data_IF_732922942157
#
_entry.id   IF_732922942157
#
_cell.length_a   1.000
_cell.length_b   1.000
_cell.length_c   1.000
_cell.angle_alpha   90.00
_cell.angle_beta   90.00
_cell.angle_gamma   90.00
#
_symmetry.space_group_name_H-M   'P 1'
#
loop_
_entity.id
_entity.type
_entity.pdbx_description
1 polymer ?
#
# COMPACT_ATOMS: atom_id res chain seq x y z
N UNK A 1 -5.06 24.80 24.61
CA UNK A 1 -3.47 24.88 24.14
C UNK A 1 -3.89 25.30 22.62
N UNK A 2 -2.66 26.57 22.16
CA UNK A 2 -2.98 27.21 20.95
C UNK A 2 -2.69 26.13 19.71
N UNK A 3 -3.48 25.64 19.19
CA UNK A 3 -3.10 24.78 17.71
C UNK A 3 -2.10 25.11 17.15
N UNK A 4 -2.05 26.38 16.80
CA UNK A 4 -0.95 27.17 15.99
C UNK A 4 0.53 27.05 16.09
N UNK A 5 0.83 26.63 17.13
CA UNK A 5 2.67 26.36 17.75
C UNK A 5 2.79 24.67 17.86
N UNK A 6 2.07 23.88 17.32
CA UNK A 6 1.90 22.26 17.39
C UNK A 6 2.80 22.24 16.07
N UNK A 7 4.00 21.57 16.36
CA UNK A 7 4.62 20.80 15.41
C UNK A 7 4.09 20.04 14.14
N UNK A 8 3.90 20.75 12.85
CA UNK A 8 3.15 19.80 12.01
C UNK A 8 3.75 18.77 11.39
N UNK A 9 5.28 19.05 11.14
CA UNK A 9 6.03 17.28 10.99
C UNK A 9 5.77 16.07 11.80
N UNK A 10 5.56 16.52 13.50
CA UNK A 10 5.27 15.45 14.07
C UNK A 10 3.45 14.96 14.13
N UNK A 11 2.81 15.69 13.72
CA UNK A 11 1.26 15.15 13.73
C UNK A 11 1.47 14.55 12.30
N UNK A 12 1.83 15.02 11.11
CA UNK A 12 2.28 14.56 9.89
C UNK A 12 2.34 12.90 10.30
N UNK A 13 3.98 12.82 11.20
CA UNK A 13 4.13 11.35 11.86
C UNK A 13 2.96 10.63 12.31
N UNK A 14 2.68 10.98 13.13
CA UNK A 14 1.55 10.62 13.80
C UNK A 14 0.42 10.03 12.93
N UNK A 15 -0.20 10.88 11.73
CA UNK A 15 -1.32 10.95 11.17
C UNK A 15 -1.01 9.83 10.18
N UNK A 16 -0.21 9.83 9.84
CA UNK A 16 0.62 8.78 8.69
C UNK A 16 0.72 7.13 9.23
N UNK A 17 1.22 7.37 10.42
CA UNK A 17 1.80 5.70 11.10
C UNK A 17 0.27 5.28 11.36
N UNK A 18 -0.77 5.54 12.41
CA UNK A 18 -2.21 5.54 12.76
C UNK A 18 -2.69 5.14 11.02
N UNK A 19 -3.16 6.05 10.33
CA UNK A 19 -3.52 5.30 9.13
C UNK A 19 -2.81 4.40 9.03
N UNK A 20 -1.62 4.01 8.31
CA UNK A 20 -0.80 3.06 7.80
C UNK A 20 -1.16 1.76 8.72
N UNK A 21 -0.83 1.47 9.71
CA UNK A 21 -1.46 0.97 10.97
C UNK A 21 -3.29 0.12 10.91
N UNK A 22 -3.59 1.05 10.52
CA UNK A 22 -4.85 0.77 9.90
C UNK A 22 -5.14 0.06 9.07
N UNK A 23 -4.88 0.41 7.50
CA UNK A 23 -4.92 -0.44 6.61
C UNK A 23 -3.97 -1.44 6.53
N UNK A 24 -2.94 -1.32 7.04
CA UNK A 24 -2.36 -2.98 7.11
C UNK A 24 -3.19 -3.90 8.45
N UNK A 25 -3.65 -3.06 9.20
CA UNK A 25 -4.40 -4.16 9.97
C UNK A 25 -6.16 -4.78 8.96
N UNK A 26 -7.03 -3.85 8.41
CA UNK A 26 -7.77 -4.40 7.35
C UNK A 26 -7.34 -5.29 6.38
N UNK A 27 -6.37 -5.03 5.72
CA UNK A 27 -5.66 -5.79 4.74
C UNK A 27 -5.00 -7.49 5.38
N UNK A 28 -4.92 -7.08 6.91
CA UNK A 28 -4.23 -8.14 7.17
C UNK A 28 -5.35 -9.43 7.92
N UNK A 29 -6.48 -8.77 8.07
CA UNK A 29 -8.06 -9.56 8.12
C UNK A 29 -8.28 -10.36 6.69
N UNK A 30 -7.63 -9.70 5.81
CA UNK A 30 -8.11 -10.67 4.48
C UNK A 30 -7.29 -11.71 4.39
N UNK A 31 -6.14 -11.94 5.39
CA UNK A 31 -5.11 -13.11 5.58
C UNK A 31 -3.73 -12.56 4.67
N UNK A 32 -3.53 -11.58 4.46
CA UNK A 32 -2.41 -11.38 3.98
C UNK A 32 -2.03 -10.38 4.67
N UNK A 33 -0.78 -9.62 4.07
CA UNK A 33 0.45 -8.68 4.33
C UNK A 33 0.12 -7.72 3.56
N UNK A 34 0.13 -5.86 3.68
CA UNK A 34 0.37 -4.85 2.39
C UNK A 34 1.64 -5.21 1.53
N UNK A 35 3.16 -5.48 1.87
CA UNK A 35 3.84 -5.99 0.54
C UNK A 35 3.36 -7.24 -0.26
N UNK A 36 2.51 -8.46 0.59
CA UNK A 36 1.93 -9.48 -0.28
C UNK A 36 0.70 -8.92 -1.20
N UNK A 37 -0.32 -8.08 -0.80
CA UNK A 37 -0.91 -7.40 -1.72
C UNK A 37 -0.22 -6.29 -2.91
N UNK A 38 0.47 -5.65 -2.62
CA UNK A 38 1.36 -5.06 -3.23
C UNK A 38 2.08 -5.89 -5.08
N UNK A 39 2.60 -6.83 -4.25
CA UNK A 39 3.03 -7.76 -5.00
C UNK A 39 1.80 -8.50 -5.87
N UNK A 40 0.56 -8.85 -5.52
CA UNK A 40 -0.42 -9.44 -6.50
C UNK A 40 -1.07 -7.88 -7.60
N UNK A 41 -1.09 -7.08 -6.77
CA UNK A 41 -1.57 -5.52 -7.66
C UNK A 41 -0.37 -5.67 -8.86
N UNK A 42 0.67 -5.73 -8.75
CA UNK A 42 1.96 -5.34 -9.61
C UNK A 42 1.79 -6.99 -11.01
N UNK A 43 1.50 -7.78 -10.49
CA UNK A 43 1.06 -9.17 -11.09
C UNK A 43 0.00 -9.09 -11.83
N UNK A 44 -1.18 -8.21 -11.31
CA UNK A 44 -2.63 -8.47 -11.66
C UNK A 44 -2.73 -7.88 -12.75
N UNK A 45 -3.11 -8.24 -14.23
CA UNK A 45 -3.21 -7.33 -15.48
C UNK A 45 -4.24 -6.44 -15.33
N UNK A 46 -5.09 -6.64 -14.65
CA UNK A 46 -5.84 -5.38 -14.28
C UNK A 46 -5.96 -3.93 -13.17
N UNK A 47 -4.73 -4.29 -12.60
CA UNK A 47 -4.47 -3.46 -11.84
C UNK A 47 -3.31 -2.61 -11.97
N UNK A 48 -1.43 -2.77 -11.24
CA UNK A 48 -0.68 -1.75 -11.71
C UNK A 48 -0.07 -2.81 -12.62
N UNK A 49 -0.21 -4.32 -12.73
CA UNK A 49 0.92 -4.96 -13.71
C UNK A 49 -0.16 -4.88 -15.04
N UNK A 50 0.92 -5.60 -16.08
CA UNK A 50 0.58 -6.25 -17.95
C UNK A 50 -0.16 -7.61 -17.50
N UNK A 51 0.07 -8.30 -16.30
CA UNK A 51 0.14 -9.70 -16.20
C UNK A 51 1.38 -10.65 -16.78
N UNK A 52 2.50 -10.03 -17.10
CA UNK A 52 3.70 -10.37 -17.37
C UNK A 52 4.68 -10.89 -16.26
N UNK A 53 5.56 -11.59 -16.14
CA UNK A 53 6.12 -12.37 -15.14
C UNK A 53 7.22 -11.01 -14.29
N UNK A 54 7.22 -10.88 -13.54
CA UNK A 54 8.04 -10.24 -12.48
C UNK A 54 8.82 -10.69 -11.87
N UNK A 55 10.69 -10.26 -11.34
CA UNK A 55 11.41 -10.85 -10.35
C UNK A 55 11.25 -10.45 -8.94
N UNK A 56 11.44 -10.53 -8.17
CA UNK A 56 11.34 -10.19 -6.81
C UNK A 56 11.87 -8.84 -6.85
N UNK A 57 13.39 -8.75 -7.45
CA UNK A 57 13.91 -7.69 -7.15
C UNK A 57 13.15 -6.51 -8.85
N UNK A 58 12.82 -7.18 -9.31
CA UNK A 58 11.87 -5.68 -10.40
C UNK A 58 11.14 -4.84 -9.65
N UNK A 59 10.19 -6.08 -8.20
CA UNK A 59 9.19 -5.97 -7.95
C UNK A 59 9.60 -4.73 -6.51
N UNK A 60 10.47 -4.83 -6.21
CA UNK A 60 11.42 -4.34 -4.81
C UNK A 60 11.66 -2.67 -5.61
N UNK A 61 12.73 -3.01 -6.86
CA UNK A 61 12.69 -1.55 -7.41
C UNK A 61 11.31 -0.61 -7.68
N UNK A 62 10.31 -0.94 -8.23
CA UNK A 62 9.24 -0.54 -8.25
C UNK A 62 8.15 0.13 -6.98
N UNK A 63 9.04 -0.95 -5.74
CA UNK A 63 8.22 -0.44 -4.69
C UNK A 63 8.59 0.68 -3.62
N UNK A 64 9.97 0.70 -4.34
CA UNK A 64 10.85 1.65 -3.88
C UNK A 64 10.25 2.95 -2.91
N UNK A 65 9.83 3.24 -3.06
CA UNK A 65 9.39 5.02 -2.50
C UNK A 65 8.13 4.89 -1.52
N UNK A 66 7.14 3.38 -1.02
CA UNK A 66 6.51 3.05 -0.42
C UNK A 66 6.72 2.04 0.36
N UNK A 67 7.56 1.06 0.17
CA UNK A 67 8.48 0.07 0.96
C UNK A 67 8.53 0.76 2.43
N UNK A 68 8.33 0.28 3.42
CA UNK A 68 8.48 0.75 4.80
C UNK A 68 9.54 0.18 5.71
N UNK A 69 10.29 0.46 6.16
CA UNK A 69 11.45 -0.30 7.01
C UNK A 69 10.34 -1.89 7.69
N UNK A 70 11.10 -2.79 7.23
CA UNK A 70 10.42 -4.05 7.79
C UNK A 70 9.90 -5.14 6.44
N UNK A 71 9.74 -4.31 5.50
CA UNK A 71 8.99 -4.93 4.73
C UNK A 71 9.82 -5.60 3.67
N UNK A 72 9.91 -7.19 3.68
CA UNK A 72 10.66 -7.97 3.26
C UNK A 72 9.68 -8.57 2.09
N UNK A 73 10.01 -8.50 0.60
CA UNK A 73 9.46 -8.48 -0.39
C UNK A 73 9.52 -10.26 -0.80
N UNK A 74 11.40 -10.74 -0.39
CA UNK A 74 11.14 -11.97 -0.86
C UNK A 74 10.94 -12.85 0.19
N UNK A 75 10.71 -12.59 1.32
CA UNK A 75 9.69 -13.16 2.23
C UNK A 75 8.29 -13.35 1.87
N UNK A 76 8.08 -12.33 2.14
CA UNK A 76 6.47 -12.19 1.29
C UNK A 76 6.09 -12.53 -0.40
N UNK A 77 6.59 -12.77 -1.05
CA UNK A 77 6.70 -13.68 -2.23
C UNK A 77 7.35 -15.10 -1.98
N UNK A 78 8.22 -15.94 -1.50
CA UNK A 78 8.18 -17.02 -0.88
C UNK A 78 6.69 -17.47 -0.25
N UNK A 79 5.87 -16.76 0.75
CA UNK A 79 4.83 -17.47 0.98
C UNK A 79 3.46 -17.15 0.62
N UNK A 80 3.31 -16.01 -0.61
CA UNK A 80 2.85 -16.04 -1.78
C UNK A 80 2.43 -17.47 -2.72
N UNK A 81 4.02 -17.68 -2.58
CA UNK A 81 4.02 -19.29 -3.86
C UNK A 81 3.97 -20.03 -3.45
N UNK A 82 4.03 -20.30 -1.92
CA UNK A 82 4.14 -21.78 -0.54
C UNK A 82 2.31 -21.87 -0.49
N UNK A 83 1.63 -20.78 -0.68
CA UNK A 83 0.51 -20.46 -0.81
C UNK A 83 -0.77 -21.21 -2.18
N UNK A 84 0.51 -21.01 -3.05
CA UNK A 84 0.32 -21.10 -4.65
C UNK A 84 -0.96 -19.67 -5.03
N UNK A 85 -1.00 -18.59 -4.60
CA UNK A 85 -1.13 -17.41 -5.24
C UNK A 85 -0.13 -16.67 -5.92
N UNK A 86 1.23 -17.28 -6.35
CA UNK A 86 1.77 -16.32 -7.51
C UNK A 86 3.03 -18.11 -8.05
N UNK A 87 2.87 -17.97 -9.08
CA UNK A 87 3.61 -19.11 -9.71
C UNK A 87 4.86 -18.40 -9.97
N UNK A 88 6.21 -19.79 -9.81
CA UNK A 88 7.63 -18.82 -9.84
C UNK A 88 8.16 -19.96 -10.91
N UNK A 89 8.66 -18.84 -11.82
CA UNK A 89 9.36 -19.69 -13.31
C UNK A 89 10.89 -20.03 -13.06
N UNK A 90 11.53 -20.52 -13.80
CA UNK A 90 12.99 -21.12 -13.53
C UNK A 90 14.25 -20.03 -13.88
N UNK A 91 13.45 -18.41 -13.91
CA UNK A 91 14.07 -17.60 -13.72
C UNK A 91 14.49 -16.23 -12.89
N UNK A 92 13.22 -17.20 -11.91
CA UNK A 92 12.62 -16.06 -10.85
C UNK A 92 11.33 -15.29 -11.01
N UNK A 93 10.82 -15.55 -12.08
CA UNK A 93 9.85 -14.32 -12.74
C UNK A 93 8.66 -14.81 -11.97
N UNK A 94 7.82 -14.03 -11.06
CA UNK A 94 6.11 -14.19 -10.80
C UNK A 94 5.41 -14.15 -11.61
N UNK A 95 3.82 -14.72 -11.67
CA UNK A 95 2.83 -14.81 -12.00
C UNK A 95 1.57 -15.38 -11.36
N UNK A 96 0.69 -14.00 -10.93
CA UNK A 96 -0.29 -14.45 -10.06
C UNK A 96 -1.42 -15.67 -10.69
N UNK A 97 -1.69 -16.49 -9.84
CA UNK A 97 -2.87 -17.32 -10.06
C UNK A 97 -4.07 -17.42 -10.07
N UNK A 98 -5.19 -17.84 -10.49
CA UNK A 98 -6.25 -17.63 -10.26
C UNK A 98 -6.55 -17.70 -8.49
N UNK A 99 -6.09 -18.37 -8.15
CA UNK A 99 -6.31 -17.73 -6.09
C UNK A 99 -5.76 -16.75 -5.70
N UNK A 100 -4.22 -16.02 -6.67
CA UNK A 100 -4.10 -15.18 -6.24
C UNK A 100 -5.16 -14.05 -6.70
N UNK A 101 -5.43 -14.02 -7.73
CA UNK A 101 -6.71 -13.03 -8.26
C UNK A 101 -7.71 -12.95 -7.69
N UNK A 102 -8.10 -13.71 -7.05
CA UNK A 102 -9.70 -14.05 -6.15
C UNK A 102 -9.30 -12.88 -5.15
N UNK A 103 -8.10 -13.51 -4.37
CA UNK A 103 -7.43 -12.72 -3.25
C UNK A 103 -7.19 -11.62 -3.25
N UNK A 104 -6.59 -11.55 -4.13
CA UNK A 104 -6.50 -9.69 -4.65
C UNK A 104 -8.00 -8.83 -4.65
N UNK A 105 -8.75 -9.85 -5.38
CA UNK A 105 -10.39 -9.33 -5.43
C UNK A 105 -10.86 -8.76 -4.14
N UNK A 106 -10.85 -9.86 -3.60
CA UNK A 106 -11.20 -9.72 -1.90
C UNK A 106 -11.07 -8.60 -1.02
N UNK A 107 -9.51 -8.21 -1.09
CA UNK A 107 -8.98 -7.39 -0.66
C UNK A 107 -9.27 -6.21 -1.44
N UNK A 108 -9.42 -5.42 -2.69
CA UNK A 108 -9.69 -4.86 -3.14
C UNK A 108 -11.22 -4.22 -3.16
N UNK A 109 -12.20 -5.53 -3.09
CA UNK A 109 -13.56 -4.77 -2.40
C UNK A 109 -13.54 -4.18 -1.10
N UNK A 110 -12.54 -4.14 -0.11
CA UNK A 110 -12.38 -4.23 1.35
C UNK A 110 -12.17 -2.71 0.93
N UNK A 111 -11.28 -2.03 -0.10
CA UNK A 111 -10.43 -0.73 0.12
C UNK A 111 -11.75 0.63 -0.04
N UNK A 112 -12.75 0.42 -0.60
CA UNK A 112 -13.97 1.72 -0.48
C UNK A 112 -14.13 1.82 1.10
N UNK A 113 -14.49 1.06 1.89
CA UNK A 113 -15.04 0.74 3.14
C UNK A 113 -13.85 1.20 3.65
N UNK A 114 -12.36 1.11 3.83
CA UNK A 114 -11.12 1.13 4.49
C UNK A 114 -10.69 2.55 3.84
N UNK A 115 -11.55 3.23 3.20
CA UNK A 115 -11.07 4.67 2.33
C UNK A 115 -12.44 5.37 3.66
N UNK A 116 -13.66 5.12 3.29
CA UNK A 116 -14.51 5.69 4.07
C UNK A 116 -14.76 5.86 5.65
N UNK A 117 -13.92 4.65 6.71
CA UNK A 117 -13.90 4.97 7.77
C UNK A 117 -12.61 6.00 7.97
N UNK A 118 -11.34 5.79 7.29
CA UNK A 118 -10.39 6.93 7.16
C UNK A 118 -10.96 8.50 6.88
N UNK A 119 -12.15 8.56 6.49
CA UNK A 119 -12.96 9.91 6.01
C UNK A 119 -13.83 9.94 6.86
N UNK A 120 -14.13 9.46 7.49
CA UNK A 120 -15.40 9.36 8.72
C UNK A 120 -15.23 10.87 9.47
N UNK A 121 -16.23 11.35 9.44
CA UNK A 121 -16.05 12.84 10.45
C UNK A 121 -15.71 13.96 9.49
N UNK A 122 -14.93 13.98 8.69
CA UNK A 122 -14.22 14.73 7.38
C UNK A 122 -15.14 15.62 6.53
N UNK A 123 -15.37 16.57 6.88
CA UNK A 123 -15.83 17.14 5.33
C UNK A 123 -15.25 17.19 4.02
N UNK A 124 -15.10 17.30 3.10
CA UNK A 124 -14.54 17.20 1.84
C UNK A 124 -13.89 18.46 1.92
N UNK A 125 -14.79 19.94 2.33
CA UNK A 125 -13.99 20.97 1.94
C UNK A 125 -12.47 21.04 2.96
N UNK A 126 -12.58 20.59 3.88
CA UNK A 126 -11.38 20.28 5.62
C UNK A 126 -10.34 19.63 4.83
N UNK A 127 -11.06 18.17 4.05
CA UNK A 127 -10.21 17.49 3.50
C UNK A 127 -9.48 18.11 2.33
N UNK A 128 -9.44 18.96 1.21
CA UNK A 128 -9.09 19.62 0.53
C UNK A 128 -8.35 20.63 0.82
N UNK A 129 -8.28 21.23 1.91
CA UNK A 129 -7.59 21.96 2.98
C UNK A 129 -6.45 21.45 3.38
N UNK A 130 -6.64 20.23 4.52
CA UNK A 130 -5.89 19.80 4.37
C UNK A 130 -4.46 18.96 3.28
N UNK A 131 -5.51 18.93 2.19
CA UNK A 131 -4.24 18.00 1.06
C UNK A 131 -3.63 19.13 0.63
N UNK A 132 -4.14 20.43 0.31
CA UNK A 132 -3.42 21.99 -0.04
C UNK A 132 -2.28 22.48 0.88
N UNK A 133 -2.61 22.22 2.22
CA UNK A 133 -1.77 22.38 3.09
C UNK A 133 -0.23 21.51 2.92
N UNK A 134 -0.69 20.44 2.93
CA UNK A 134 0.29 19.36 2.78
C UNK A 134 1.07 19.36 1.71
N UNK A 135 0.40 19.81 0.63
CA UNK A 135 1.45 20.01 -0.67
C UNK A 135 2.26 21.38 -0.73
N UNK A 136 1.90 22.16 0.33
CA UNK A 136 2.79 23.31 0.20
C UNK A 136 3.95 22.63 1.04
N UNK A 137 3.64 22.73 2.11
CA UNK A 137 5.03 21.75 3.52
C UNK A 137 5.53 21.08 2.69
N UNK A 138 5.18 19.90 1.69
CA UNK A 138 6.26 19.61 0.72
C UNK A 138 6.94 20.51 -0.35
N UNK A 139 6.29 21.36 -0.78
CA UNK A 139 6.92 22.30 -1.73
C UNK A 139 7.82 23.57 -1.19
N UNK A 140 7.61 23.58 0.33
CA UNK A 140 9.01 24.30 1.21
C UNK A 140 9.76 23.84 1.63
N UNK A 141 9.14 22.34 1.53
CA UNK A 141 10.71 21.01 2.14
C UNK A 141 11.42 20.68 0.76
N UNK A 142 11.05 21.13 -0.14
CA UNK A 142 12.18 21.00 -1.52
C UNK A 142 11.76 20.08 -2.79
N UNK A 143 10.72 18.95 -2.42
CA UNK A 143 9.59 17.82 -3.03
C UNK A 143 9.02 18.57 -4.10
N UNK A 144 8.93 18.12 -5.20
CA UNK A 144 8.16 19.16 -6.24
C UNK A 144 7.45 17.94 -6.52
#
# INVERSE_FOLDING_TARGET
>A
MDDRNQPIAYWLGVAHRAAIDFIRSEIGRQGITQPQYWILRHLHPGDLGDGAPRTVAGLTEAMRDYLLPGDDLASAAADLAARGLVDRDATGGLTITESGRELHGRVKKAAPAIRDHLHEGVADEDYAVVLRVLRQVMANAGRS
#
